data_IF_385224220059
#
_entry.id   IF_385224220059
#
_cell.length_a   1.000
_cell.length_b   1.000
_cell.length_c   1.000
_cell.angle_alpha   90.00
_cell.angle_beta   90.00
_cell.angle_gamma   90.00
#
_symmetry.space_group_name_H-M   'P 1'
#
loop_
_entity.id
_entity.type
_entity.pdbx_description
1 polymer ?
#
# COMPACT_ATOMS: atom_id res chain seq x y z
N UNK A 1 63.28 11.64 28.81
CA UNK A 1 62.30 11.49 27.46
C UNK A 1 61.45 9.88 28.45
N UNK A 2 60.47 10.28 28.11
CA UNK A 2 59.34 9.03 29.18
C UNK A 2 59.19 8.40 27.56
N UNK A 3 59.75 7.29 27.51
CA UNK A 3 58.90 6.47 26.32
C UNK A 3 57.94 6.07 26.79
N UNK A 4 56.50 6.41 25.68
CA UNK A 4 55.61 6.04 25.81
C UNK A 4 55.26 4.76 25.62
N UNK A 5 54.71 3.87 26.40
CA UNK A 5 54.24 2.26 26.11
C UNK A 5 53.21 2.03 25.35
N UNK A 6 53.81 1.52 23.54
CA UNK A 6 52.89 1.27 22.66
C UNK A 6 52.11 0.36 23.12
N UNK A 7 50.61 0.26 22.44
CA UNK A 7 50.05 -0.90 22.32
C UNK A 7 50.24 -1.94 21.50
N UNK A 8 50.24 -3.05 22.46
CA UNK A 8 50.28 -4.34 21.88
C UNK A 8 49.53 -5.21 20.67
N UNK A 9 49.85 -6.12 20.18
CA UNK A 9 48.83 -6.64 18.94
C UNK A 9 47.47 -7.33 19.73
N UNK A 10 47.97 -7.63 21.05
CA UNK A 10 46.85 -8.16 21.35
C UNK A 10 45.64 -7.29 22.38
N UNK A 11 46.51 -6.69 22.62
CA UNK A 11 45.27 -5.25 23.47
C UNK A 11 44.59 -4.81 22.32
N UNK A 12 44.96 -4.86 21.42
CA UNK A 12 44.33 -3.87 19.62
C UNK A 12 43.55 -4.87 19.23
N UNK A 13 43.59 -6.50 19.51
CA UNK A 13 42.71 -7.38 19.04
C UNK A 13 41.68 -8.00 19.82
N UNK A 14 41.96 -7.61 21.20
CA UNK A 14 40.36 -7.96 21.85
C UNK A 14 39.56 -6.50 22.00
N UNK A 15 40.09 -5.46 21.92
CA UNK A 15 39.35 -4.45 21.83
C UNK A 15 38.17 -4.56 20.59
N UNK A 16 38.97 -4.86 19.23
CA UNK A 16 38.22 -5.15 17.89
C UNK A 16 37.19 -6.26 18.10
N UNK A 17 37.49 -7.40 18.34
CA UNK A 17 36.92 -8.77 19.08
C UNK A 17 35.37 -8.19 19.90
N UNK A 18 35.68 -7.14 20.89
CA UNK A 18 34.56 -6.37 21.94
C UNK A 18 33.53 -5.66 20.60
N UNK A 19 34.19 -4.56 20.45
CA UNK A 19 33.70 -3.94 19.14
C UNK A 19 32.79 -4.62 18.50
N UNK A 20 33.32 -5.65 17.71
CA UNK A 20 32.77 -6.87 16.84
C UNK A 20 31.36 -7.39 17.45
N UNK A 21 31.51 -7.57 19.10
CA UNK A 21 30.70 -7.99 19.10
C UNK A 21 29.56 -7.15 19.51
N UNK A 22 29.28 -6.23 19.89
CA UNK A 22 28.85 -5.01 20.21
C UNK A 22 28.08 -4.78 18.93
N UNK A 23 28.79 -4.46 17.61
CA UNK A 23 28.26 -4.51 16.60
C UNK A 23 26.91 -4.91 16.16
N UNK A 24 27.65 -6.70 16.15
CA UNK A 24 26.98 -8.03 15.44
C UNK A 24 25.21 -7.79 16.48
N UNK A 25 25.39 -7.20 17.79
CA UNK A 25 24.10 -6.93 18.40
C UNK A 25 23.34 -5.44 18.18
N UNK A 26 24.26 -5.04 17.83
CA UNK A 26 23.75 -3.51 17.42
C UNK A 26 22.59 -3.07 16.21
N UNK A 27 23.71 -3.30 15.56
CA UNK A 27 23.27 -3.18 13.63
C UNK A 27 21.66 -4.23 13.49
N UNK A 28 21.46 -5.45 13.74
CA UNK A 28 19.84 -6.19 13.67
C UNK A 28 18.55 -5.60 13.99
N UNK A 29 18.95 -4.57 15.82
CA UNK A 29 18.53 -3.41 16.57
C UNK A 29 18.27 -2.61 15.64
N UNK A 30 19.07 -1.80 15.12
CA UNK A 30 19.23 -0.63 14.54
C UNK A 30 18.20 -0.49 13.03
N UNK A 31 18.80 -1.72 12.66
CA UNK A 31 17.71 -1.74 10.72
C UNK A 31 16.11 -2.02 11.47
N UNK A 32 15.86 -2.44 13.02
CA UNK A 32 14.35 -2.84 13.30
C UNK A 32 13.72 -1.53 13.33
N UNK A 33 15.11 -0.36 14.04
CA UNK A 33 14.30 0.58 14.97
C UNK A 33 14.11 1.40 13.20
N UNK A 34 15.13 1.62 12.28
CA UNK A 34 14.81 2.39 11.03
C UNK A 34 13.39 2.05 10.51
N UNK A 35 13.33 0.69 10.18
CA UNK A 35 12.00 -0.27 9.73
C UNK A 35 10.24 0.48 10.58
N UNK A 36 10.30 0.71 11.47
CA UNK A 36 9.49 0.56 12.46
C UNK A 36 9.73 2.75 12.18
N UNK A 37 10.55 3.46 11.94
CA UNK A 37 10.51 4.75 11.80
C UNK A 37 10.02 5.31 10.67
N UNK A 38 10.26 4.35 9.18
CA UNK A 38 9.84 4.63 8.16
C UNK A 38 8.27 3.93 7.63
N UNK A 39 8.08 2.98 8.82
CA UNK A 39 6.47 2.66 8.48
C UNK A 39 5.48 3.93 9.43
N UNK A 40 6.11 4.52 10.40
CA UNK A 40 5.40 5.84 11.43
C UNK A 40 5.06 6.79 10.17
N UNK A 41 6.26 7.23 9.15
CA UNK A 41 5.91 8.25 8.25
C UNK A 41 4.89 7.64 7.16
N UNK A 42 5.18 6.13 6.80
CA UNK A 42 4.13 5.96 5.71
C UNK A 42 2.84 5.65 6.46
N UNK A 43 2.42 5.62 7.49
CA UNK A 43 1.13 5.74 7.96
C UNK A 43 0.68 6.76 8.48
N UNK A 44 1.83 7.80 8.76
CA UNK A 44 0.67 9.53 8.66
C UNK A 44 0.61 9.71 7.34
N UNK A 45 1.15 9.96 6.02
CA UNK A 45 1.51 9.87 4.70
C UNK A 45 -0.14 8.98 4.00
N UNK A 46 -0.26 8.39 4.41
CA UNK A 46 -1.66 7.35 4.53
C UNK A 46 -2.47 7.88 4.78
N UNK A 47 -2.74 8.43 6.32
CA UNK A 47 -3.60 9.43 6.67
C UNK A 47 -3.57 10.93 6.28
N UNK A 48 -2.87 11.29 5.91
CA UNK A 48 -3.05 12.87 5.20
C UNK A 48 -3.62 12.73 3.59
N UNK A 49 -3.08 11.32 2.88
CA UNK A 49 -4.38 11.02 1.79
C UNK A 49 -6.07 10.76 2.05
N UNK A 50 -5.66 10.09 3.35
CA UNK A 50 -6.76 10.04 3.43
C UNK A 50 -8.25 10.98 4.06
N UNK A 51 -7.63 11.86 4.46
CA UNK A 51 -7.80 12.82 4.91
C UNK A 51 -8.46 13.99 3.66
N UNK A 52 -7.22 13.83 2.43
CA UNK A 52 -7.69 14.61 1.81
C UNK A 52 -8.86 13.89 0.28
N UNK A 53 -8.64 12.42 0.36
CA UNK A 53 -10.24 11.70 -0.14
C UNK A 53 -11.39 12.00 -0.01
N UNK A 54 -11.22 12.14 1.84
CA UNK A 54 -12.40 12.51 2.46
C UNK A 54 -13.51 14.20 2.13
N UNK A 55 -12.03 14.83 2.37
CA UNK A 55 -12.40 15.95 1.77
C UNK A 55 -12.75 16.82 0.33
N UNK A 56 -12.20 15.55 -0.73
CA UNK A 56 -12.65 15.71 -1.57
C UNK A 56 -13.99 15.30 -2.08
N UNK A 57 -14.43 14.14 -1.27
CA UNK A 57 -15.74 13.84 -1.79
C UNK A 57 -17.18 14.99 -0.72
N UNK A 58 -16.50 15.24 0.45
CA UNK A 58 -17.40 16.43 0.80
C UNK A 58 -17.42 17.50 0.22
N UNK A 59 -16.77 18.08 -0.49
CA UNK A 59 -16.77 18.79 -2.06
C UNK A 59 -16.98 18.78 -2.93
N UNK A 60 -17.43 17.68 -3.53
CA UNK A 60 -17.69 17.15 -4.73
C UNK A 60 -19.47 15.90 -4.67
N UNK A 61 -20.30 16.37 -3.49
CA UNK A 61 -21.69 15.95 -3.56
C UNK A 61 -21.57 14.59 -2.82
N UNK A 62 -20.37 14.53 -2.15
CA UNK A 62 -20.06 13.20 -1.86
C UNK A 62 -19.71 11.97 -2.51
N UNK A 63 -19.54 12.55 -3.90
CA UNK A 63 -18.61 11.70 -4.89
C UNK A 63 -17.56 11.33 -4.08
N UNK A 64 -16.75 10.12 -4.50
CA UNK A 64 -15.51 9.55 -3.83
C UNK A 64 -14.86 9.92 -5.38
N UNK A 65 -13.13 10.56 -5.21
CA UNK A 65 -12.20 10.78 -6.46
C UNK A 65 -12.07 9.16 -6.93
N UNK A 66 -12.17 9.55 -8.58
CA UNK A 66 -11.60 8.33 -9.26
C UNK A 66 -10.36 7.45 -8.65
N UNK A 67 -10.21 6.38 -8.61
CA UNK A 67 -9.25 5.50 -8.00
C UNK A 67 -8.46 4.70 -8.95
N UNK A 68 -9.09 4.82 -10.32
CA UNK A 68 -7.84 4.66 -11.50
C UNK A 68 -7.19 5.57 -11.88
N UNK A 69 -5.79 4.78 -11.71
CA UNK A 69 -4.81 6.18 -12.02
C UNK A 69 -4.86 6.60 -14.03
N UNK A 70 -5.04 7.86 -14.16
CA UNK A 70 -4.62 7.97 -15.81
C UNK A 70 -6.65 7.65 -16.26
N UNK A 71 -7.51 7.34 -15.88
CA UNK A 71 -8.64 7.32 -16.28
C UNK A 71 -9.52 8.35 -15.79
N UNK A 72 -8.98 9.83 -15.96
CA UNK A 72 -10.02 11.19 -15.62
C UNK A 72 -10.90 11.29 -17.13
N UNK A 73 -11.63 11.32 -17.00
CA UNK A 73 -13.49 11.35 -17.87
C UNK A 73 -13.59 10.18 -19.03
N UNK A 74 -13.02 9.06 -18.80
CA UNK A 74 -13.03 7.62 -18.71
C UNK A 74 -13.87 7.47 -19.49
N UNK A 75 -14.48 6.65 -19.33
CA UNK A 75 -15.86 5.29 -20.30
C UNK A 75 -14.89 4.07 -20.53
N UNK A 76 -14.66 3.39 -19.54
CA UNK A 76 -14.33 1.75 -19.57
C UNK A 76 -15.74 0.36 -19.39
N UNK A 77 -15.35 -0.57 -19.78
CA UNK A 77 -16.34 -1.64 -19.59
C UNK A 77 -16.02 -2.51 -17.71
N UNK A 78 -15.14 -1.84 -17.40
CA UNK A 78 -14.89 -1.66 -16.10
C UNK A 78 -14.93 -0.85 -15.18
N UNK A 79 -15.24 0.52 -15.67
CA UNK A 79 -15.12 1.72 -14.23
C UNK A 79 -15.81 2.96 -15.47
N UNK A 80 -16.90 3.84 -14.75
CA UNK A 80 -17.65 4.61 -15.37
C UNK A 80 -17.24 6.02 -14.80
N UNK A 81 -16.52 6.56 -15.39
CA UNK A 81 -15.42 7.87 -14.73
C UNK A 81 -15.94 9.09 -15.85
N UNK A 82 -16.87 8.94 -16.57
CA UNK A 82 -17.25 10.02 -16.85
C UNK A 82 -17.73 11.30 -16.22
N UNK A 83 -17.08 12.51 -16.89
CA UNK A 83 -17.49 13.50 -15.55
C UNK A 83 -15.95 13.66 -14.50
N UNK A 84 -15.25 12.63 -14.00
CA UNK A 84 -14.50 12.23 -12.69
C UNK A 84 -13.18 12.53 -13.24
N UNK A 85 -12.18 13.33 -12.55
CA UNK A 85 -10.91 13.35 -12.24
C UNK A 85 -10.03 12.11 -11.64
N UNK A 86 -9.35 11.58 -12.07
CA UNK A 86 -8.56 10.61 -11.25
C UNK A 86 -7.73 10.90 -9.86
N UNK A 87 -7.18 10.69 -9.16
CA UNK A 87 -6.36 10.85 -7.93
C UNK A 87 -5.10 11.10 -8.46
N UNK A 88 -4.79 10.77 -9.58
CA UNK A 88 -3.08 10.62 -10.05
C UNK A 88 -3.59 10.61 -11.67
N UNK A 89 -3.37 11.67 -12.66
CA UNK A 89 -4.01 11.85 -13.86
C UNK A 89 -3.22 10.72 -14.80
N UNK A 90 -2.16 10.32 -14.91
CA UNK A 90 -1.31 9.45 -15.73
C UNK A 90 -0.42 8.10 -14.62
N UNK A 91 0.53 7.36 -15.66
CA UNK A 91 1.37 6.85 -15.28
C UNK A 91 2.53 6.70 -16.05
N UNK A 92 3.48 7.53 -15.75
CA UNK A 92 4.54 8.03 -16.33
C UNK A 92 5.34 7.27 -16.03
N UNK A 93 7.10 6.78 -16.90
CA UNK A 93 7.57 6.15 -15.99
C UNK A 93 8.69 6.79 -15.73
N UNK A 94 9.02 7.84 -15.89
CA UNK A 94 10.16 9.22 -15.70
C UNK A 94 9.29 9.53 -14.21
N UNK A 95 10.34 9.37 -12.92
CA UNK A 95 9.63 10.26 -11.75
C UNK A 95 9.56 11.65 -12.06
N UNK A 96 10.16 12.42 -13.11
CA UNK A 96 9.73 14.16 -13.31
C UNK A 96 8.53 14.19 -13.78
N UNK A 97 7.93 13.26 -14.60
CA UNK A 97 6.81 12.77 -15.29
C UNK A 97 5.55 12.55 -14.44
N UNK A 98 6.08 11.71 -13.45
CA UNK A 98 5.19 11.13 -12.35
C UNK A 98 4.79 12.33 -11.41
N UNK A 99 5.46 13.36 -10.94
CA UNK A 99 5.18 14.26 -10.49
C UNK A 99 4.57 15.62 -10.73
N UNK A 100 4.42 15.48 -12.00
CA UNK A 100 3.36 16.35 -12.93
C UNK A 100 2.05 15.64 -12.82
N UNK A 101 2.22 14.44 -12.84
CA UNK A 101 0.63 13.89 -13.37
C UNK A 101 -0.34 13.79 -11.69
N UNK A 102 0.43 13.74 -10.54
CA UNK A 102 0.59 13.88 -9.10
C UNK A 102 -0.08 15.37 -8.83
N UNK A 103 0.66 16.33 -9.63
CA UNK A 103 0.12 17.92 -9.24
C UNK A 103 -1.38 17.66 -10.49
N UNK A 104 -1.18 17.33 -11.56
CA UNK A 104 -2.64 17.59 -12.10
C UNK A 104 -3.96 16.69 -11.28
N UNK A 105 -3.43 15.62 -10.64
CA UNK A 105 -4.87 14.70 -10.14
C UNK A 105 -5.50 14.97 -9.02
N UNK A 106 -6.80 15.03 -8.91
CA UNK A 106 -7.94 15.65 -8.04
C UNK A 106 -8.06 15.70 -6.74
N UNK A 107 -6.37 14.89 -6.03
CA UNK A 107 -6.36 14.86 -5.12
C UNK A 107 -5.08 16.17 -4.71
N UNK A 108 -4.99 16.46 -5.23
CA UNK A 108 -3.67 17.67 -5.30
C UNK A 108 -3.55 18.64 -4.41
N UNK A 109 -4.99 19.68 -4.92
CA UNK A 109 -5.39 20.54 -4.45
C UNK A 109 -5.46 20.51 -2.50
N UNK A 110 -5.63 19.54 -2.04
CA UNK A 110 -6.44 19.38 -0.72
C UNK A 110 -4.74 19.04 -0.27
N UNK A 111 -3.63 18.53 -0.69
CA UNK A 111 -2.19 17.70 -0.64
C UNK A 111 -0.93 19.01 -0.04
N UNK A 112 -1.01 19.13 -1.54
CA UNK A 112 0.27 20.10 -1.93
C UNK A 112 1.89 19.83 -1.49
N UNK A 113 1.69 18.68 -1.28
CA UNK A 113 3.08 18.11 -1.22
C UNK A 113 3.31 16.63 -1.52
N UNK A 114 4.72 16.67 -2.54
CA UNK A 114 4.66 15.28 -3.48
C UNK A 114 5.27 14.23 -2.53
N UNK A 115 5.77 14.58 -1.38
CA UNK A 115 6.63 13.43 -0.43
C UNK A 115 5.01 12.42 0.32
N UNK A 116 4.06 13.24 0.26
CA UNK A 116 2.80 12.35 0.95
C UNK A 116 2.32 11.33 0.16
N UNK A 117 2.65 11.65 -1.29
CA UNK A 117 2.50 10.47 -2.21
C UNK A 117 4.09 8.72 -2.37
N UNK A 118 4.85 9.21 -1.65
CA UNK A 118 5.97 8.82 -1.78
C UNK A 118 6.13 7.68 -0.18
N UNK A 119 6.11 6.71 -0.01
CA UNK A 119 6.49 5.79 0.57
C UNK A 119 8.09 6.00 0.85
N UNK A 120 8.46 6.12 2.34
CA UNK A 120 9.89 6.27 2.77
C UNK A 120 10.90 4.86 2.59
N UNK A 121 10.21 3.98 1.94
CA UNK A 121 10.87 2.46 0.95
C UNK A 121 10.84 2.58 0.04
N UNK A 122 10.32 3.55 -0.65
CA UNK A 122 10.18 3.70 -2.10
C UNK A 122 11.73 4.14 -2.84
N UNK A 123 11.22 2.71 -4.09
CA UNK A 123 12.62 2.38 -4.84
C UNK A 123 12.66 4.46 -5.23
N UNK A 124 14.51 4.48 -5.77
CA UNK A 124 14.37 5.61 -6.52
C UNK A 124 13.70 5.51 -7.83
N UNK A 125 13.18 6.49 -8.60
CA UNK A 125 12.28 6.50 -9.95
C UNK A 125 10.92 6.40 -9.31
N UNK A 126 10.38 6.19 -8.43
CA UNK A 126 8.89 5.77 -7.57
C UNK A 126 8.51 7.59 -7.03
N UNK A 127 8.03 7.83 -7.91
CA UNK A 127 7.57 9.54 -7.08
C UNK A 127 5.85 9.05 -6.38
N UNK A 128 4.93 8.14 -6.51
CA UNK A 128 3.77 7.49 -6.62
C UNK A 128 4.55 5.98 -6.23
N UNK A 129 3.96 5.81 -4.90
CA UNK A 129 4.26 4.46 -4.09
C UNK A 129 2.46 3.92 -3.86
N UNK A 130 2.14 4.80 -3.22
CA UNK A 130 0.37 4.32 -3.19
C UNK A 130 -0.43 4.26 -3.91
N UNK A 131 -1.53 3.12 -3.92
CA UNK A 131 -2.68 3.00 -5.00
C UNK A 131 -4.02 2.96 -3.98
N UNK A 132 -4.72 3.44 -4.59
CA UNK A 132 -6.39 3.43 -4.04
C UNK A 132 -7.11 1.96 -4.47
N UNK A 133 -7.79 1.17 -3.48
CA UNK A 133 -8.75 0.09 -3.25
C UNK A 133 -9.20 0.20 -4.74
N UNK A 134 -9.46 -1.18 -5.48
CA UNK A 134 -10.48 -1.50 -6.63
C UNK A 134 -11.70 -1.01 -6.59
N UNK A 135 -12.35 -1.04 -4.97
CA UNK A 135 -13.62 -0.60 -4.82
C UNK A 135 -13.66 0.81 -4.36
N UNK A 136 -12.93 1.40 -4.59
CA UNK A 136 -13.01 2.76 -3.92
C UNK A 136 -13.16 3.55 -5.14
N UNK A 137 -14.26 3.74 -6.28
CA UNK A 137 -14.80 4.15 -7.51
C UNK A 137 -13.26 4.39 -8.44
N UNK A 138 -12.50 2.68 -8.30
CA UNK A 138 -11.49 2.79 -9.04
C UNK A 138 -12.04 1.92 -10.26
N UNK A 139 -12.24 0.20 -10.62
CA UNK A 139 -12.74 -0.81 -10.73
C UNK A 139 -14.17 -1.20 -10.56
N UNK A 140 -15.13 -1.13 -11.25
CA UNK A 140 -16.28 -2.17 -11.14
C UNK A 140 -16.27 -3.06 -12.64
N UNK A 141 -15.55 -4.63 -12.32
CA UNK A 141 -15.23 -5.74 -12.92
C UNK A 141 -16.63 -6.27 -13.09
N UNK A 142 -16.86 -7.47 -14.03
CA UNK A 142 -17.96 -8.02 -14.28
C UNK A 142 -18.73 -8.42 -13.03
N UNK A 143 -17.40 -9.15 -12.59
CA UNK A 143 -17.40 -9.93 -11.36
C UNK A 143 -18.50 -9.18 -10.12
N UNK A 144 -18.38 -8.13 -9.89
CA UNK A 144 -18.52 -6.88 -8.98
C UNK A 144 -20.13 -6.10 -9.23
N UNK A 145 -20.29 -6.09 -10.72
CA UNK A 145 -21.29 -5.28 -11.20
C UNK A 145 -22.62 -5.68 -10.70
N UNK A 146 -23.39 -4.70 -10.64
CA UNK A 146 -24.48 -4.70 -9.82
C UNK A 146 -24.44 -5.38 -7.89
N UNK A 147 -23.45 -5.64 -7.80
CA UNK A 147 -23.22 -6.18 -6.13
C UNK A 147 -23.69 -5.39 -5.24
N UNK A 148 -24.25 -5.22 -4.75
CA UNK A 148 -24.23 -3.92 -3.90
C UNK A 148 -23.33 -3.55 -2.59
N UNK A 149 -22.64 -2.49 -2.63
CA UNK A 149 -21.58 -2.30 -1.64
C UNK A 149 -20.37 -2.66 -2.16
N UNK A 150 -20.20 -3.05 -3.30
CA UNK A 150 -18.41 -3.92 -3.73
C UNK A 150 -17.93 -2.64 -4.24
N UNK A 151 -18.36 -2.13 -5.31
CA UNK A 151 -18.18 -0.49 -5.97
C UNK A 151 -18.50 0.50 -5.84
N UNK A 152 -17.65 0.99 -4.89
CA UNK A 152 -18.43 2.74 -4.15
C UNK A 152 -17.57 3.72 -5.00
N UNK A 153 -19.00 5.00 -4.88
CA UNK A 153 -19.00 5.82 -5.67
C UNK A 153 -19.27 7.23 -4.88
N UNK A 154 -20.01 6.98 -3.71
CA UNK A 154 -20.03 7.89 -2.80
C UNK A 154 -19.71 7.68 -1.11
N UNK A 155 -19.12 8.09 -0.72
CA UNK A 155 -18.76 8.13 1.00
C UNK A 155 -19.62 7.53 2.02
N UNK A 156 -21.34 8.15 1.34
CA UNK A 156 -22.15 7.59 2.29
C UNK A 156 -22.93 6.11 2.19
N UNK A 157 -22.22 5.60 0.80
CA UNK A 157 -22.39 4.45 0.47
C UNK A 157 -21.35 3.24 1.67
N UNK A 158 -20.48 3.83 1.90
CA UNK A 158 -19.32 3.42 3.09
C UNK A 158 -20.14 2.78 4.36
N UNK A 159 -21.19 2.02 5.07
CA UNK A 159 -21.99 1.80 5.88
C UNK A 159 -21.70 1.09 6.83
N UNK A 160 -21.93 -0.48 5.96
CA UNK A 160 -21.05 -2.26 5.71
C UNK A 160 -20.23 -2.66 5.06
N UNK A 161 -19.34 -2.76 5.72
CA UNK A 161 -18.95 -2.98 7.49
C UNK A 161 -18.61 -1.85 7.46
N UNK A 162 -18.27 -1.35 8.85
CA UNK A 162 -18.07 -0.13 9.24
C UNK A 162 -16.65 0.81 8.49
N UNK A 163 -17.09 1.95 8.28
CA UNK A 163 -15.96 2.50 7.64
C UNK A 163 -14.24 2.18 8.45
N UNK A 164 -14.03 2.26 9.52
CA UNK A 164 -13.31 1.39 10.17
C UNK A 164 -12.41 0.50 9.47
N UNK A 165 -13.44 -0.45 9.04
CA UNK A 165 -13.52 -2.00 8.17
C UNK A 165 -12.90 -1.81 6.10
N UNK A 166 -13.35 -0.31 5.84
CA UNK A 166 -13.38 -0.89 4.95
C UNK A 166 -11.73 0.24 4.20
N UNK A 167 -11.24 -0.39 3.45
CA UNK A 167 -9.69 -0.09 3.16
C UNK A 167 -9.85 0.88 1.79
N UNK A 168 -8.92 2.00 1.81
CA UNK A 168 -9.01 2.80 0.89
C UNK A 168 -7.74 3.14 0.36
N UNK A 169 -6.38 3.21 1.01
CA UNK A 169 -4.79 3.15 0.30
C UNK A 169 -4.09 2.00 0.75
N UNK A 170 -2.76 2.09 0.08
CA UNK A 170 -2.04 0.62 0.57
C UNK A 170 -0.87 0.93 -0.04
N UNK A 171 -0.08 1.07 0.57
CA UNK A 171 1.45 1.03 0.52
C UNK A 171 2.66 0.05 -0.93
N UNK A 172 1.47 0.01 -2.27
CA UNK A 172 1.71 -0.60 -3.13
C UNK A 172 3.29 -0.90 -3.45
N UNK A 173 3.75 0.17 -3.69
CA UNK A 173 4.89 -0.03 -4.90
C UNK A 173 4.70 0.17 -5.98
N UNK A 174 5.93 -0.61 -6.52
CA UNK A 174 5.82 -1.22 -7.69
C UNK A 174 5.01 -2.22 -8.26
N UNK A 175 3.93 -1.86 -7.97
CA UNK A 175 2.57 -2.96 -8.38
C UNK A 175 1.46 -1.91 -8.92
N UNK A 176 0.75 -2.70 -9.54
CA UNK A 176 -0.21 -1.90 -10.67
C UNK A 176 -0.11 -0.83 -11.48
N UNK A 177 -0.81 -0.35 -12.60
CA UNK A 177 -0.78 0.53 -13.11
C UNK A 177 -2.01 1.44 -12.67
N UNK A 178 -3.35 0.82 -12.40
CA UNK A 178 -4.17 1.37 -11.85
C UNK A 178 -4.83 1.54 -10.90
N UNK A 179 -5.06 0.51 -10.03
CA UNK A 179 -5.39 1.01 -8.94
C UNK A 179 -5.01 -1.20 -7.88
N UNK A 180 -4.96 -1.07 -7.09
CA UNK A 180 -4.62 -1.82 -6.11
C UNK A 180 -5.82 -3.27 -6.14
N UNK A 181 -5.45 -4.55 -6.99
CA UNK A 181 -6.50 -5.23 -7.05
C UNK A 181 -6.91 -6.65 -6.17
N UNK A 182 -7.98 -7.28 -5.62
CA UNK A 182 -7.95 -8.58 -5.47
C UNK A 182 -9.30 -8.91 -5.58
N UNK A 183 -9.60 -10.51 -6.28
CA UNK A 183 -10.67 -10.56 -6.49
C UNK A 183 -11.92 -10.64 -5.47
N UNK A 184 -13.15 -10.32 -6.17
CA UNK A 184 -14.43 -10.72 -5.11
C UNK A 184 -15.09 -11.65 -4.72
N UNK A 185 -15.09 -12.86 -5.70
CA UNK A 185 -15.37 -13.92 -6.47
C UNK A 185 -14.25 -15.38 -6.24
N UNK A 186 -13.30 -14.95 -6.26
CA UNK A 186 -12.60 -16.18 -6.85
C UNK A 186 -11.80 -16.29 -5.09
N UNK A 187 -11.17 -17.24 -4.62
CA UNK A 187 -9.87 -17.55 -3.87
C UNK A 187 -8.60 -17.48 -4.16
N UNK A 188 -8.63 -16.40 -4.73
CA UNK A 188 -7.22 -16.38 -5.36
C UNK A 188 -6.92 -14.82 -5.32
N UNK A 189 -5.52 -14.33 -5.45
CA UNK A 189 -5.00 -13.08 -5.34
C UNK A 189 -5.19 -12.59 -6.84
N UNK A 190 -5.83 -10.97 -7.07
CA UNK A 190 -5.53 -10.85 -8.21
C UNK A 190 -4.08 -10.17 -8.24
N UNK A 191 -3.92 -9.10 -7.25
CA UNK A 191 -2.32 -8.36 -6.94
C UNK A 191 -2.05 -9.15 -6.02
N UNK A 192 -0.22 -9.47 -6.11
CA UNK A 192 0.29 -9.42 -5.20
C UNK A 192 0.04 -8.70 -3.81
N UNK A 193 -0.21 -9.85 -2.25
CA UNK A 193 0.01 -8.89 -0.98
C UNK A 193 1.58 -8.26 -0.94
N UNK A 194 1.89 -6.83 -1.14
CA UNK A 194 2.87 -6.01 -0.78
C UNK A 194 3.74 -6.22 0.50
N UNK A 195 5.09 -6.25 0.52
CA UNK A 195 5.74 -6.64 1.51
C UNK A 195 7.05 -5.28 2.00
N UNK A 196 6.36 -3.99 1.58
CA UNK A 196 7.58 -3.24 1.70
C UNK A 196 7.47 -2.89 3.12
N UNK A 197 6.83 -2.80 4.32
CA UNK A 197 7.08 -2.74 5.83
C UNK A 197 7.62 -3.96 6.20
N UNK A 198 8.44 -4.30 5.85
CA UNK A 198 9.21 -5.64 6.64
C UNK A 198 8.24 -7.56 5.92
N UNK A 199 7.18 -7.87 6.70
CA UNK A 199 6.34 -8.50 6.10
C UNK A 199 4.95 -8.35 6.20
N UNK A 200 4.51 -7.22 5.93
CA UNK A 200 3.20 -6.52 5.33
C UNK A 200 3.15 -5.46 4.88
N UNK A 201 2.38 -4.68 4.67
CA UNK A 201 1.36 -3.38 4.05
C UNK A 201 0.91 -2.56 5.39
N UNK A 202 1.32 -1.32 4.87
CA UNK A 202 0.41 -0.06 5.61
C UNK A 202 -0.75 0.43 5.06
N UNK A 203 -1.60 0.63 5.14
CA UNK A 203 -3.07 0.44 4.94
C UNK A 203 -4.06 1.74 5.11
N UNK A 204 -5.09 2.40 4.98
CA UNK A 204 -5.85 2.81 5.65
C UNK A 204 -7.15 3.15 5.06
N UNK A 205 -8.06 3.49 5.84
CA UNK A 205 -9.44 3.14 6.02
C UNK A 205 -10.13 4.56 5.79
N UNK A 206 -11.57 4.17 5.36
CA UNK A 206 -12.33 5.60 4.81
C UNK A 206 -12.79 6.07 6.40
N UNK A 207 -12.57 5.49 7.21
CA UNK A 207 -12.98 6.97 8.69
C UNK A 207 -11.51 7.47 8.93
N UNK A 208 -10.26 7.76 7.90
CA UNK A 208 -9.21 8.31 7.84
C UNK A 208 -8.30 7.67 8.88
N UNK A 209 -8.21 6.28 9.42
CA UNK A 209 -7.46 5.66 10.43
C UNK A 209 -6.19 5.50 9.33
N UNK A 210 -5.07 4.78 9.41
CA UNK A 210 -4.01 4.19 8.98
C UNK A 210 -3.48 2.86 10.17
N UNK A 211 -3.00 1.78 9.52
CA UNK A 211 -2.87 0.69 10.24
C UNK A 211 -1.93 -0.11 9.28
N UNK A 212 -0.46 -0.70 10.44
CA UNK A 212 -0.02 -1.82 9.58
C UNK A 212 -0.50 -3.29 9.97
N UNK A 213 -0.51 -3.70 8.71
CA UNK A 213 -0.90 -5.79 8.90
C UNK A 213 0.23 -6.01 8.36
N UNK A 214 0.17 -7.47 9.38
CA UNK A 214 1.29 -7.99 9.43
C UNK A 214 0.89 -9.34 8.79
N UNK A 215 1.54 -9.70 7.58
CA UNK A 215 1.12 -11.08 6.80
C UNK A 215 1.33 -12.37 7.84
N UNK A 216 0.14 -13.46 7.77
CA UNK A 216 0.55 -14.63 8.52
C UNK A 216 0.96 -15.73 7.58
N UNK A 217 0.92 -15.89 6.50
CA UNK A 217 0.80 -17.19 5.84
C UNK A 217 2.54 -16.68 5.85
N UNK A 218 3.95 -17.62 5.80
CA UNK A 218 5.06 -17.72 5.37
C UNK A 218 4.76 -18.17 3.59
N UNK A 219 3.77 -18.60 3.16
CA UNK A 219 3.45 -18.25 1.65
C UNK A 219 2.93 -17.17 0.96
N UNK A 220 2.63 -16.42 1.61
CA UNK A 220 2.34 -15.15 1.73
C UNK A 220 3.45 -14.03 1.50
N UNK A 221 4.32 -14.52 2.59
CA UNK A 221 5.39 -13.28 2.69
C UNK A 221 6.75 -13.62 1.70
N UNK A 222 6.55 -15.21 1.44
CA UNK A 222 8.10 -15.69 0.20
C UNK A 222 7.40 -15.09 -1.13
N UNK A 223 6.02 -15.29 -1.89
CA UNK A 223 5.75 -15.09 -2.63
C UNK A 223 6.04 -13.19 -2.99
N UNK A 224 5.02 -12.43 -2.08
CA UNK A 224 5.04 -11.44 -1.83
C UNK A 224 6.57 -10.47 -2.45
N UNK A 225 7.79 -11.06 -1.60
CA UNK A 225 9.37 -10.97 -1.29
C UNK A 225 9.61 -11.20 -3.27
N UNK A 226 9.51 -12.35 -3.75
CA UNK A 226 10.04 -12.74 -4.86
C UNK A 226 9.05 -11.64 -5.63
N UNK A 227 8.40 -11.10 -5.46
CA UNK A 227 7.08 -10.22 -6.85
C UNK A 227 7.29 -8.94 -6.17
N UNK A 228 8.35 -8.31 -5.16
CA UNK A 228 8.31 -6.69 -4.68
C UNK A 228 8.73 -6.04 -5.77
N UNK A 229 10.17 -6.59 -7.01
CA UNK A 229 10.00 -6.08 -8.15
C UNK A 229 9.98 -6.18 -9.52
N UNK A 230 9.33 -7.24 -9.57
CA UNK A 230 9.05 -8.24 -10.62
C UNK A 230 8.11 -7.65 -11.27
N UNK A 231 7.00 -6.50 -10.98
CA UNK A 231 5.98 -5.95 -11.42
C UNK A 231 4.44 -6.95 -10.83
N UNK A 232 3.31 -6.55 -11.03
CA UNK A 232 1.94 -7.48 -11.02
C UNK A 232 1.98 -9.04 -11.24
N UNK A 233 2.22 -9.92 -10.47
CA UNK A 233 1.84 -10.92 -10.93
C UNK A 233 0.43 -11.24 -11.17
N UNK A 234 -0.74 -11.70 -11.50
CA UNK A 234 -2.17 -11.87 -11.32
C UNK A 234 -2.06 -13.31 -11.58
N UNK A 235 -3.19 -13.33 -10.07
CA UNK A 235 -3.98 -14.73 -10.46
C UNK A 235 -3.12 -15.69 -9.11
N UNK A 236 -2.37 -15.56 -8.32
CA UNK A 236 -1.36 -16.32 -7.11
C UNK A 236 -2.81 -16.63 -6.27
N UNK A 237 -2.39 -18.10 -6.09
CA UNK A 237 -3.32 -18.70 -5.03
C UNK A 237 -1.83 -19.02 -3.45
N UNK A 238 -2.75 -19.30 -2.32
CA UNK A 238 -2.12 -19.26 -1.20
C UNK A 238 -2.15 -20.88 -0.97
N UNK A 239 -1.28 -21.51 -0.41
CA UNK A 239 -1.18 -22.76 -0.22
C UNK A 239 -1.20 -23.38 1.22
N UNK A 240 -1.52 -22.27 1.92
CA UNK A 240 -1.39 -21.96 3.71
C UNK A 240 -2.26 -21.70 4.09
N UNK A 241 -2.65 -22.42 5.16
CA UNK A 241 -4.30 -21.62 5.87
C UNK A 241 -3.92 -20.08 6.07
N UNK A 242 -3.46 -20.23 6.75
CA UNK A 242 -2.40 -18.93 7.26
C UNK A 242 -2.68 -17.39 6.05
N UNK A 243 -2.05 -17.66 4.58
CA UNK A 243 -2.17 -17.15 3.35
C UNK A 243 -3.26 -17.24 3.40
N UNK A 244 -4.51 -18.26 2.93
CA UNK A 244 -5.77 -17.81 2.77
C UNK A 244 -6.42 -17.01 3.45
N UNK A 245 -5.97 -16.97 4.84
CA UNK A 245 -6.69 -15.70 6.18
C UNK A 245 -5.73 -14.48 5.57
N UNK A 246 -5.17 -14.21 5.10
CA UNK A 246 -4.29 -12.81 4.41
C UNK A 246 -5.03 -12.55 3.79
N UNK A 247 -5.39 -13.62 2.55
CA UNK A 247 -6.20 -13.44 1.35
C UNK A 247 -7.44 -12.81 1.60
N UNK A 248 -8.37 -13.65 2.86
CA UNK A 248 -9.68 -12.95 2.40
C UNK A 248 -9.56 -11.90 3.83
N UNK A 249 -8.67 -11.43 4.70
CA UNK A 249 -8.44 -9.93 5.17
C UNK A 249 -8.43 -8.78 4.39
N UNK A 250 -7.44 -9.06 3.12
CA UNK A 250 -7.71 -8.54 1.89
C UNK A 250 -9.21 -7.87 1.27
N UNK A 251 -9.39 -8.88 0.71
CA UNK A 251 -10.81 -9.19 0.19
C UNK A 251 -12.09 -8.13 1.02
N UNK A 252 -12.19 -8.68 2.31
CA UNK A 252 -12.82 -8.12 3.19
C UNK A 252 -12.94 -6.93 3.06
N UNK A 253 -11.55 -6.36 3.57
CA UNK A 253 -11.05 -5.18 3.62
C UNK A 253 -11.55 -4.08 2.31
N UNK A 254 -11.01 -5.07 1.32
CA UNK A 254 -11.09 -4.28 -0.58
C UNK A 254 -12.76 -4.19 -0.97
N UNK A 255 -13.87 -5.50 -0.18
CA UNK A 255 -15.13 -5.40 -0.28
C UNK A 255 -15.92 -5.20 -0.05
N UNK A 256 -15.80 -5.59 1.59
CA UNK A 256 -16.70 -5.46 2.58
C UNK A 256 -17.12 -6.73 3.35
N UNK A 257 -17.02 -7.48 2.12
CA UNK A 257 -16.80 -9.00 1.77
C UNK A 257 -16.65 -9.92 1.03
N UNK A 258 -16.78 -11.04 1.83
CA UNK A 258 -16.36 -12.05 0.24
C UNK A 258 -17.85 -12.72 -0.20
N UNK A 259 -17.06 -12.57 -1.76
CA UNK A 259 -18.31 -13.23 -2.61
C UNK A 259 -18.33 -14.89 -3.14
N UNK A 260 -17.95 -15.48 -1.99
CA UNK A 260 -17.99 -16.75 -1.95
C UNK A 260 -17.63 -17.45 -0.80
N UNK A 261 -17.55 -18.91 -0.45
CA UNK A 261 -17.76 -19.23 0.73
C UNK A 261 -16.29 -19.65 0.88
N UNK A 262 -15.58 -19.35 1.73
CA UNK A 262 -14.03 -19.62 1.77
C UNK A 262 -13.60 -21.20 2.42
N UNK A 263 -12.96 -21.54 1.91
CA UNK A 263 -12.32 -23.02 2.06
C UNK A 263 -11.53 -23.19 3.77
N UNK A 264 -11.19 -21.92 3.71
CA UNK A 264 -10.52 -22.07 5.25
C UNK A 264 -10.84 -20.95 6.09
N UNK A 265 -12.25 -21.31 6.86
CA UNK A 265 -13.16 -20.20 7.84
C UNK A 265 -12.51 -19.67 8.58
#
# INVERSE_FOLDING_TARGET
>A
MRREKGFTLIELLVVIAIIAILLAILLPALHRVREQGRRVVCLSNLKQLSLAWMMYADENDDVLVNGAIGYSNAQTGWGQHKGEIAWVDGLASEEEAQEAEIMEGALWPYVKDLDLYRCPTGLPGEALTYAIMFSMNAVEHTWVQGVRGTHIKRKSEIYNPAPALRLVFIDEGYMTPDAYAVYYQQEVWFDSPPVRHGDGSTLSFADGHSEHWKWKGTDTIKHAREEERTGPQVGWTPNTPAGYRDLYKMQKGCWGKLGYTPTYP
#
